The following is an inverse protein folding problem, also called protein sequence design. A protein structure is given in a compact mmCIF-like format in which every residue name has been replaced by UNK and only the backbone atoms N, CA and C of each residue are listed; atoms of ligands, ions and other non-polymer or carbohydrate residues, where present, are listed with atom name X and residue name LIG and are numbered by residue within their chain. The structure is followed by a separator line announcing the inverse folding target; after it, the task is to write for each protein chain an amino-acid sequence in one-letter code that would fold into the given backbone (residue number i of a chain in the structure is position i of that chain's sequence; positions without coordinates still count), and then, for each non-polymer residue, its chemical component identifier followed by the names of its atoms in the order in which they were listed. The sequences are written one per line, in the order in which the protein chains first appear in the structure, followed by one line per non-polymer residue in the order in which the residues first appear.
data_IF_815239476992
#
_entry.id   IF_815239476992
#
_cell.length_a   1.000
_cell.length_b   1.000
_cell.length_c   1.000
_cell.angle_alpha   90.00
_cell.angle_beta   90.00
_cell.angle_gamma   90.00
#
_symmetry.space_group_name_H-M   'P 1'
#
loop_
_entity.id
_entity.type
_entity.pdbx_description
1 polymer ?
#
# COMPACT_ATOMS: atom_id res chain seq x y z
N UNK A 1 -19.11 0.68 -7.00
CA UNK A 1 -18.35 1.92 -6.82
C UNK A 1 -19.19 2.83 -5.37
N UNK A 2 -19.13 4.01 -6.12
CA UNK A 2 -19.54 4.78 -4.98
C UNK A 2 -21.25 5.27 -4.56
N UNK A 3 -21.75 5.19 -6.35
CA UNK A 3 -22.88 4.96 -6.76
C UNK A 3 -23.97 4.38 -5.58
N UNK A 4 -23.33 2.86 -5.84
CA UNK A 4 -24.19 1.59 -5.16
C UNK A 4 -23.75 1.88 -3.90
N UNK A 5 -22.81 2.41 -2.74
CA UNK A 5 -23.03 2.84 -1.93
C UNK A 5 -23.70 3.73 -1.17
N UNK A 6 -24.00 4.55 -1.72
CA UNK A 6 -24.95 5.76 -1.93
C UNK A 6 -26.75 4.94 -1.55
N UNK A 7 -26.77 4.33 -2.90
CA UNK A 7 -27.92 3.34 -3.07
C UNK A 7 -28.31 2.68 -2.18
N UNK A 8 -27.03 1.59 -1.01
CA UNK A 8 -27.72 0.91 -0.31
C UNK A 8 -27.92 1.55 1.07
N UNK A 9 -27.13 3.22 1.38
CA UNK A 9 -27.72 3.75 2.34
C UNK A 9 -28.94 4.26 2.03
N UNK A 10 -29.34 4.89 1.46
CA UNK A 10 -30.70 5.60 0.80
C UNK A 10 -31.77 4.49 0.14
N UNK A 11 -31.66 3.06 0.46
CA UNK A 11 -32.89 2.35 1.11
C UNK A 11 -33.15 1.80 2.36
N UNK A 12 -31.97 2.23 3.42
CA UNK A 12 -32.08 2.02 4.63
C UNK A 12 -32.28 2.92 5.10
N UNK A 13 -32.10 4.61 4.23
CA UNK A 13 -32.56 5.47 5.63
C UNK A 13 -32.75 6.43 4.55
N UNK A 14 -35.11 6.43 4.74
CA UNK A 14 -35.39 7.55 3.68
C UNK A 14 -35.65 8.76 4.27
N UNK A 15 -35.21 9.44 5.59
CA UNK A 15 -34.38 10.14 6.06
C UNK A 15 -33.91 11.24 6.21
N UNK A 16 -32.21 10.23 5.57
CA UNK A 16 -31.82 11.26 5.68
C UNK A 16 -30.98 10.28 4.05
N UNK A 17 -30.54 11.33 3.28
CA UNK A 17 -30.76 10.78 1.47
C UNK A 17 -28.92 11.05 0.97
N UNK A 18 -28.60 10.67 0.18
CA UNK A 18 -26.81 10.86 0.17
C UNK A 18 -27.07 11.40 -1.27
N UNK A 19 -26.36 11.90 -2.29
CA UNK A 19 -26.58 11.82 -3.18
C UNK A 19 -24.90 11.85 -4.08
N UNK A 20 -24.26 11.23 -4.87
CA UNK A 20 -22.67 11.26 -5.24
C UNK A 20 -22.56 12.54 -6.20
N UNK A 21 -21.43 13.12 -5.45
CA UNK A 21 -20.98 13.70 -6.76
C UNK A 21 -19.58 13.59 -7.17
N UNK A 22 -19.16 12.88 -8.18
CA UNK A 22 -17.84 13.08 -8.61
C UNK A 22 -16.99 14.25 -8.82
N UNK A 23 -16.00 14.39 -7.76
CA UNK A 23 -14.37 14.99 -8.54
C UNK A 23 -13.47 13.75 -8.59
N UNK A 24 -12.91 14.74 -9.90
CA UNK A 24 -11.73 13.31 -10.47
C UNK A 24 -10.84 13.77 -9.64
N UNK A 25 -9.83 12.71 -8.97
CA UNK A 25 -8.31 13.20 -8.10
C UNK A 25 -7.45 13.50 -8.78
N UNK A 26 -7.00 14.65 -9.22
CA UNK A 26 -6.43 15.27 -10.47
C UNK A 26 -6.47 16.60 -9.87
N UNK A 27 -5.31 17.46 -10.59
CA UNK A 27 -4.82 19.14 -9.76
C UNK A 27 -6.69 19.96 -10.49
N UNK A 28 -7.12 19.53 -11.32
CA UNK A 28 -8.28 20.21 -11.49
C UNK A 28 -9.37 19.80 -11.03
N UNK A 29 -9.64 18.46 -10.46
CA UNK A 29 -10.51 18.01 -9.67
C UNK A 29 -10.41 18.28 -8.13
N UNK A 30 -9.46 18.61 -7.98
CA UNK A 30 -9.03 18.76 -6.64
C UNK A 30 -9.64 20.77 -6.51
N UNK A 31 -9.05 21.27 -7.60
CA UNK A 31 -9.65 22.60 -7.08
C UNK A 31 -10.63 22.90 -7.34
N UNK A 32 -11.68 22.07 -8.65
CA UNK A 32 -13.36 22.44 -8.39
C UNK A 32 -13.96 21.74 -7.06
N UNK A 33 -13.56 21.08 -6.65
CA UNK A 33 -13.39 20.83 -5.10
C UNK A 33 -13.78 21.67 -3.83
N UNK A 34 -12.58 21.82 -3.75
CA UNK A 34 -11.89 23.25 -3.20
C UNK A 34 -12.79 24.32 -3.28
N UNK A 35 -13.13 25.02 -4.57
CA UNK A 35 -14.03 25.87 -4.76
C UNK A 35 -15.37 25.28 -4.61
N UNK A 36 -15.92 24.20 -5.00
CA UNK A 36 -17.22 23.86 -4.20
C UNK A 36 -17.40 24.23 -2.66
N UNK A 37 -16.49 23.32 -2.44
CA UNK A 37 -16.27 23.82 -0.63
C UNK A 37 -16.54 25.23 0.51
N UNK A 38 -15.48 26.01 -0.62
CA UNK A 38 -15.35 27.48 -0.05
C UNK A 38 -16.83 28.24 -0.33
N UNK A 39 -17.57 27.80 -1.64
CA UNK A 39 -18.15 28.68 -2.29
C UNK A 39 -19.95 28.28 -1.68
N UNK A 40 -19.89 27.18 -0.75
CA UNK A 40 -21.02 26.90 -0.44
C UNK A 40 -21.98 26.42 -1.23
N UNK A 41 -21.50 25.51 -2.28
CA UNK A 41 -22.01 24.54 -2.85
C UNK A 41 -22.19 23.17 -1.83
N UNK A 42 -23.38 22.61 -2.27
CA UNK A 42 -23.89 21.79 -1.61
C UNK A 42 -22.74 20.22 -1.30
N UNK A 43 -21.76 20.42 -0.72
CA UNK A 43 -20.82 19.09 -0.10
C UNK A 43 -20.53 19.17 0.75
N UNK A 44 -21.22 18.32 1.32
CA UNK A 44 -21.16 17.76 2.39
C UNK A 44 -20.19 17.10 3.54
N UNK A 45 -19.54 15.69 2.83
CA UNK A 45 -18.84 14.70 2.47
C UNK A 45 -17.79 14.69 1.79
N UNK A 46 -16.22 14.70 1.84
CA UNK A 46 -15.16 14.96 0.97
C UNK A 46 -14.00 13.57 0.95
N UNK A 47 -13.36 13.77 0.39
CA UNK A 47 -12.33 12.69 0.52
C UNK A 47 -11.56 13.58 0.73
N UNK A 48 -9.91 13.17 0.97
CA UNK A 48 -8.94 13.63 0.86
C UNK A 48 -7.92 12.27 0.95
N UNK A 49 -7.36 12.32 -0.36
CA UNK A 49 -5.87 11.71 -0.86
C UNK A 49 -4.48 11.61 -0.10
N UNK A 50 -4.25 12.73 0.63
CA UNK A 50 -3.18 13.08 0.90
C UNK A 50 -3.14 14.27 2.15
N UNK A 51 -1.88 13.31 3.18
CA UNK A 51 -2.10 14.45 4.10
C UNK A 51 -2.07 16.07 3.87
N UNK A 52 -1.46 16.35 2.88
CA UNK A 52 -1.24 17.74 2.71
C UNK A 52 -2.57 18.77 1.56
N UNK A 53 -3.55 17.77 1.02
CA UNK A 53 -4.96 18.12 0.25
C UNK A 53 -5.42 18.56 2.32
N UNK A 54 -5.63 17.68 3.50
CA UNK A 54 -6.34 17.81 4.77
C UNK A 54 -5.72 18.95 5.37
N UNK A 55 -4.48 19.40 5.22
CA UNK A 55 -4.26 20.32 6.17
C UNK A 55 -4.71 21.71 5.30
N UNK A 56 -4.55 22.09 3.54
CA UNK A 56 -5.28 22.85 2.95
C UNK A 56 -6.51 22.99 3.99
N UNK A 57 -7.17 22.61 3.52
CA UNK A 57 -8.81 22.20 3.74
C UNK A 57 -9.02 22.84 5.43
N UNK A 58 -8.06 22.37 6.38
CA UNK A 58 -7.94 22.66 7.66
C UNK A 58 -7.78 24.43 7.43
N UNK A 59 -6.88 24.79 7.04
CA UNK A 59 -6.57 25.90 6.85
C UNK A 59 -7.58 26.93 6.05
N UNK A 60 -8.36 26.17 5.10
CA UNK A 60 -9.54 27.27 4.49
C UNK A 60 -10.72 27.05 5.78
N UNK A 61 -10.63 26.15 6.70
CA UNK A 61 -11.67 26.52 7.75
C UNK A 61 -12.95 25.16 6.91
N UNK A 62 -12.67 24.17 6.02
CA UNK A 62 -13.57 23.06 5.55
C UNK A 62 -13.89 21.68 5.67
N UNK A 63 -12.70 22.00 6.87
CA UNK A 63 -12.83 20.40 7.48
C UNK A 63 -12.75 20.58 8.95
N UNK A 64 -13.97 19.86 9.60
CA UNK A 64 -14.62 19.63 10.80
C UNK A 64 -13.79 19.01 11.76
N UNK A 65 -13.57 19.50 12.83
CA UNK A 65 -12.67 19.21 13.95
C UNK A 65 -13.91 17.86 14.79
N UNK A 66 -13.92 16.34 14.66
CA UNK A 66 -14.68 15.54 15.03
C UNK A 66 -14.52 15.41 16.39
N UNK A 67 -13.72 16.20 17.17
CA UNK A 67 -13.84 15.97 18.63
C UNK A 67 -15.03 16.37 19.32
N UNK A 68 -15.93 17.52 18.73
CA UNK A 68 -17.23 17.43 19.34
C UNK A 68 -17.96 15.75 19.25
N UNK A 69 -17.62 15.07 18.86
CA UNK A 69 -18.68 13.73 18.54
C UNK A 69 -18.18 12.65 19.20
N UNK A 70 -18.53 11.96 20.60
CA UNK A 70 -17.78 11.18 22.07
C UNK A 70 -18.53 9.77 21.27
N UNK A 71 -19.43 9.37 20.11
CA UNK A 71 -19.97 8.06 19.92
C UNK A 71 -19.31 7.24 18.55
N UNK A 72 -17.96 7.53 18.51
CA UNK A 72 -16.88 6.83 17.70
C UNK A 72 -15.94 7.01 17.86
N UNK A 73 -15.38 5.76 18.35
CA UNK A 73 -13.61 5.83 18.72
C UNK A 73 -13.06 5.53 17.42
N UNK A 74 -12.02 6.76 16.87
CA UNK A 74 -11.45 6.42 15.57
C UNK A 74 -10.35 5.47 15.64
N UNK A 75 -9.69 5.68 17.11
CA UNK A 75 -8.50 4.94 17.04
C UNK A 75 -8.78 3.24 17.38
N UNK A 76 -9.94 3.58 17.94
CA UNK A 76 -10.01 1.78 17.95
C UNK A 76 -10.65 0.91 16.94
N UNK A 77 -11.18 1.67 16.38
CA UNK A 77 -11.93 1.14 15.21
C UNK A 77 -11.06 1.21 13.78
N UNK A 78 -10.03 1.89 14.11
CA UNK A 78 -9.33 2.02 12.44
C UNK A 78 -7.24 1.31 12.68
N UNK A 79 -7.19 1.37 14.32
CA UNK A 79 -5.67 0.96 14.65
C UNK A 79 -4.96 2.23 14.60
N UNK A 80 -3.84 1.77 15.26
CA UNK A 80 -2.77 2.66 15.82
C UNK A 80 -1.89 3.43 14.36
N UNK A 81 -2.58 3.19 13.19
CA UNK A 81 -2.40 3.40 12.13
C UNK A 81 -3.29 5.04 11.28
N UNK A 82 -4.40 4.77 12.05
CA UNK A 82 -5.19 6.13 12.28
C UNK A 82 -4.40 7.32 12.71
N UNK A 83 -3.45 7.26 13.37
CA UNK A 83 -2.51 8.55 14.01
C UNK A 83 -1.80 9.42 12.96
N UNK A 84 -1.42 9.01 11.93
CA UNK A 84 -0.87 9.37 11.03
C UNK A 84 -1.73 10.24 9.96
N UNK A 85 -2.90 10.68 10.25
CA UNK A 85 -4.08 11.15 10.16
C UNK A 85 -4.22 12.13 11.15
N UNK A 86 -3.47 12.18 11.66
CA UNK A 86 -4.14 13.85 13.02
C UNK A 86 -3.08 14.72 12.54
N UNK A 87 -3.61 16.09 12.82
CA UNK A 87 -3.21 17.10 12.50
C UNK A 87 -3.25 17.98 14.38
N UNK A 88 -2.61 18.35 14.80
CA UNK A 88 -2.60 18.92 15.83
C UNK A 88 -3.22 18.17 16.92
N UNK A 89 -2.86 16.57 17.03
CA UNK A 89 -3.46 15.55 18.02
C UNK A 89 -4.94 15.31 17.95
N UNK A 90 -5.88 16.38 16.33
CA UNK A 90 -7.31 15.79 16.51
C UNK A 90 -7.18 15.43 15.06
N UNK A 91 -8.54 14.61 14.72
CA UNK A 91 -8.87 13.77 13.74
C UNK A 91 -10.31 15.14 13.02
N UNK A 92 -9.95 15.70 12.20
CA UNK A 92 -10.57 16.26 10.64
C UNK A 92 -11.31 15.11 9.45
N UNK A 93 -11.91 13.93 10.35
CA UNK A 93 -12.38 12.98 9.38
C UNK A 93 -11.83 11.52 9.90
N UNK A 94 -12.41 10.83 9.28
CA UNK A 94 -11.91 9.34 9.29
C UNK A 94 -11.27 8.49 7.87
N UNK A 95 -10.08 7.82 8.42
CA UNK A 95 -9.15 7.21 7.31
C UNK A 95 -9.91 6.00 7.23
N UNK A 96 -10.84 5.75 5.73
CA UNK A 96 -11.51 4.47 5.82
C UNK A 96 -10.94 3.55 4.65
N UNK A 97 -9.92 3.96 4.30
CA UNK A 97 -9.51 2.64 3.31
C UNK A 97 -8.31 2.47 4.26
N UNK A 98 -7.85 1.16 3.79
CA UNK A 98 -6.72 -0.42 3.96
C UNK A 98 -5.88 -0.22 3.03
N UNK A 99 -4.37 0.17 2.65
CA UNK A 99 -3.86 -0.17 2.29
C UNK A 99 -2.66 -1.21 2.38
N UNK A 100 -2.42 -2.33 1.61
CA UNK A 100 -1.88 -3.66 1.52
C UNK A 100 -1.13 -4.13 0.31
N UNK A 101 0.29 -4.29 0.88
CA UNK A 101 1.62 -4.99 -0.08
C UNK A 101 1.37 -6.12 0.37
N UNK A 102 1.80 -7.04 -0.53
CA UNK A 102 1.63 -8.63 -0.49
C UNK A 102 2.82 -9.20 -1.40
N UNK A 103 2.89 -10.62 -1.28
CA UNK A 103 3.76 -11.02 -2.49
C UNK A 103 2.28 -11.90 -2.86
N UNK A 104 2.13 -11.80 -4.17
CA UNK A 104 1.10 -13.08 -5.27
C UNK A 104 2.08 -14.29 -5.14
N UNK A 105 1.57 -15.35 -5.19
CA UNK A 105 2.59 -16.60 -5.52
C UNK A 105 1.43 -17.75 -6.19
N UNK A 106 2.16 -18.04 -7.40
CA UNK A 106 1.70 -19.45 -8.35
C UNK A 106 0.90 -20.43 -7.06
N UNK A 107 0.35 -20.56 -6.61
CA UNK A 107 -0.33 -21.34 -5.29
C UNK A 107 0.39 -23.08 -6.31
N UNK A 108 0.00 -23.14 -7.66
CA UNK A 108 0.51 -24.43 -8.23
C UNK A 108 1.57 -24.96 -8.44
N UNK A 109 2.94 -23.69 -8.74
CA UNK A 109 4.41 -23.83 -8.57
C UNK A 109 4.75 -23.93 -7.01
N UNK A 110 4.19 -23.59 -6.16
CA UNK A 110 4.40 -23.96 -5.09
C UNK A 110 4.33 -25.80 -4.53
N UNK A 111 3.01 -25.60 -4.52
CA UNK A 111 2.37 -27.39 -4.16
C UNK A 111 3.43 -28.16 -4.91
N UNK A 112 3.54 -27.89 -6.51
CA UNK A 112 4.62 -28.82 -6.76
C UNK A 112 6.30 -29.24 -6.27
N UNK A 113 6.38 -28.08 -6.02
CA UNK A 113 7.85 -27.65 -5.51
C UNK A 113 7.61 -28.07 -3.76
N UNK A 114 6.42 -28.47 -3.00
CA UNK A 114 6.71 -28.99 -1.62
C UNK A 114 6.79 -27.77 -0.94
N UNK A 115 6.43 -26.75 -1.41
CA UNK A 115 6.52 -25.26 -0.45
C UNK A 115 5.25 -24.62 -0.38
N UNK A 116 5.13 -24.62 1.23
CA UNK A 116 4.08 -23.72 1.83
C UNK A 116 4.18 -22.55 1.58
N UNK A 117 2.61 -22.14 1.81
CA UNK A 117 2.50 -20.32 1.71
C UNK A 117 3.01 -19.82 2.81
N UNK A 118 3.67 -19.05 3.26
CA UNK A 118 4.52 -18.13 4.05
C UNK A 118 3.68 -17.03 4.62
N UNK A 119 3.53 -17.05 6.39
CA UNK A 119 2.78 -15.95 6.87
C UNK A 119 3.53 -15.26 7.16
N UNK A 120 5.20 -15.64 7.38
CA UNK A 120 6.11 -14.87 8.17
C UNK A 120 7.27 -15.12 7.43
N UNK A 121 8.32 -14.38 6.47
CA UNK A 121 9.23 -14.87 6.17
C UNK A 121 10.60 -13.71 5.90
N UNK A 122 11.93 -14.39 5.96
CA UNK A 122 12.99 -13.25 5.68
C UNK A 122 12.79 -13.26 3.76
N UNK A 123 13.73 -12.36 3.60
CA UNK A 123 14.58 -12.29 2.24
C UNK A 123 15.58 -13.15 1.85
N UNK A 124 16.01 -13.61 3.45
CA UNK A 124 16.76 -15.43 2.76
C UNK A 124 15.81 -16.00 2.74
N UNK A 125 14.73 -16.75 3.09
CA UNK A 125 14.05 -17.50 2.77
C UNK A 125 13.24 -16.90 1.81
N UNK A 126 12.82 -16.29 1.29
CA UNK A 126 12.39 -15.61 -0.41
C UNK A 126 13.65 -16.24 -1.30
N UNK A 127 14.57 -15.33 -1.18
CA UNK A 127 15.57 -16.08 -2.31
C UNK A 127 15.79 -17.40 -2.18
N UNK A 128 15.45 -18.92 -1.77
CA UNK A 128 15.51 -20.29 -1.24
C UNK A 128 14.22 -20.59 -1.87
N UNK A 129 13.29 -19.54 -1.65
CA UNK A 129 11.75 -20.03 -2.48
C UNK A 129 11.86 -19.77 -4.23
N UNK A 130 12.44 -18.79 -4.59
CA UNK A 130 12.78 -18.26 -6.01
C UNK A 130 13.74 -19.21 -6.66
N UNK A 131 14.70 -19.38 -5.61
CA UNK A 131 15.86 -21.01 -6.30
C UNK A 131 14.93 -22.06 -6.35
N UNK A 132 14.28 -22.47 -5.63
CA UNK A 132 13.65 -23.58 -5.82
C UNK A 132 12.28 -23.84 -6.99
N UNK A 133 11.84 -22.38 -7.04
CA UNK A 133 10.66 -22.07 -8.27
C UNK A 133 11.19 -21.43 -9.73
N UNK A 134 12.56 -21.00 -9.88
CA UNK A 134 13.05 -20.90 -11.12
C UNK A 134 13.49 -22.09 -11.79
N UNK A 135 12.55 -22.56 -13.16
CA UNK A 135 12.47 -23.65 -13.44
C UNK A 135 11.92 -22.93 -14.94
N UNK A 136 12.21 -23.63 -16.15
CA UNK A 136 11.59 -23.81 -17.41
C UNK A 136 11.14 -22.76 -18.30
N UNK A 137 12.23 -21.85 -18.07
CA UNK A 137 11.87 -20.30 -18.29
C UNK A 137 11.09 -19.65 -17.22
N UNK A 138 10.53 -20.04 -15.98
CA UNK A 138 9.93 -19.29 -15.22
C UNK A 138 10.94 -18.52 -14.14
N UNK A 139 10.61 -17.58 -13.90
CA UNK A 139 11.44 -16.53 -12.99
C UNK A 139 10.43 -16.73 -11.77
N UNK A 140 11.20 -17.10 -10.72
CA UNK A 140 10.88 -17.29 -8.70
C UNK A 140 10.50 -16.31 -8.80
N UNK A 141 10.88 -14.68 -8.76
CA UNK A 141 10.71 -13.27 -8.39
C UNK A 141 10.46 -12.56 -9.50
N UNK A 142 9.48 -11.67 -9.41
CA UNK A 142 9.40 -10.26 -10.46
C UNK A 142 8.96 -9.13 -8.90
N UNK A 143 9.38 -7.94 -9.61
CA UNK A 143 9.36 -6.93 -8.38
C UNK A 143 8.99 -5.82 -9.33
N UNK A 144 8.52 -4.75 -9.18
CA UNK A 144 8.61 -3.24 -10.22
C UNK A 144 9.71 -2.87 -9.45
N UNK A 145 10.18 -1.83 -10.38
CA UNK A 145 11.67 -1.28 -10.53
C UNK A 145 11.00 0.25 -9.56
N UNK A 146 9.86 0.83 -9.17
CA UNK A 146 10.09 1.94 -8.46
C UNK A 146 10.11 1.69 -6.69
N UNK A 147 10.71 3.21 -6.45
CA UNK A 147 11.59 2.93 -4.69
C UNK A 147 10.50 2.50 -4.14
N UNK A 148 9.17 2.09 -3.79
CA UNK A 148 8.20 1.75 -3.06
C UNK A 148 8.29 0.12 -2.63
N UNK A 149 8.92 -0.49 -3.87
CA UNK A 149 9.38 -2.04 -3.70
C UNK A 149 10.69 -2.32 -2.88
N UNK A 150 11.65 -1.08 -2.67
CA UNK A 150 12.64 -1.40 -1.86
C UNK A 150 13.08 -1.55 -0.69
N UNK A 151 12.79 -2.74 0.70
CA UNK A 151 12.74 -2.72 1.68
C UNK A 151 13.66 -1.77 2.55
N UNK A 152 14.03 -0.66 2.27
CA UNK A 152 15.36 0.38 2.45
C UNK A 152 14.63 1.34 3.69
N UNK A 153 13.29 1.61 3.07
CA UNK A 153 12.09 2.59 3.86
C UNK A 153 12.03 1.51 5.17
N UNK A 154 11.69 0.16 5.50
CA UNK A 154 11.35 -0.04 6.48
C UNK A 154 12.77 -0.33 7.57
N UNK A 155 13.30 -0.33 7.18
CA UNK A 155 14.89 -0.07 7.83
C UNK A 155 14.76 0.74 8.50
N UNK A 156 14.91 1.90 7.59
CA UNK A 156 14.92 3.42 7.99
C UNK A 156 13.74 3.85 9.05
N UNK A 157 12.78 4.17 8.66
CA UNK A 157 11.85 4.18 9.31
C UNK A 157 11.70 3.85 10.84
N UNK A 158 12.24 2.35 10.83
CA UNK A 158 12.30 1.70 11.97
C UNK A 158 13.30 2.26 12.85
N UNK A 159 14.55 2.49 12.48
CA UNK A 159 15.96 2.18 13.00
C UNK A 159 16.10 4.07 12.68
N UNK A 160 15.49 4.38 12.08
CA UNK A 160 16.45 5.40 11.88
C UNK A 160 16.68 6.16 10.73
N UNK A 161 17.12 7.06 10.10
CA UNK A 161 17.82 8.09 8.64
C UNK A 161 19.13 8.46 8.92
N UNK A 162 18.89 8.99 10.42
CA UNK A 162 20.50 9.27 10.86
C UNK A 162 21.10 8.54 12.34
N UNK A 163 21.99 8.54 12.24
CA UNK A 163 22.73 8.57 13.07
C UNK A 163 22.46 9.41 14.16
N UNK A 164 23.15 8.96 15.55
CA UNK A 164 23.06 9.91 16.92
C UNK A 164 23.64 11.19 16.76
N UNK A 165 25.11 10.82 16.14
CA UNK A 165 25.67 12.72 15.52
C UNK A 165 25.15 12.70 14.72
N UNK A 166 24.11 12.43 13.64
CA UNK A 166 23.11 13.13 12.69
C UNK A 166 23.93 12.78 11.16
N UNK A 167 24.79 12.09 11.44
CA UNK A 167 24.77 11.65 9.79
C UNK A 167 24.21 10.47 9.20
N UNK A 168 24.49 10.38 8.23
CA UNK A 168 23.59 9.51 7.47
C UNK A 168 23.58 7.88 8.17
N UNK A 169 22.56 7.14 8.03
CA UNK A 169 22.42 5.84 8.24
C UNK A 169 21.88 4.79 6.99
N UNK A 170 22.34 5.15 5.52
CA UNK A 170 22.33 4.52 4.36
C UNK A 170 23.31 3.33 4.45
N UNK A 171 24.68 3.32 5.30
CA UNK A 171 25.23 2.14 5.69
C UNK A 171 24.69 1.46 6.46
N UNK A 172 23.38 1.18 7.11
CA UNK A 172 22.86 0.37 8.12
C UNK A 172 23.04 -1.19 7.52
N UNK A 173 23.84 -1.75 8.01
CA UNK A 173 24.47 -3.38 8.04
C UNK A 173 22.35 -4.45 6.72
N UNK A 174 21.60 -4.21 7.22
CA UNK A 174 20.46 -4.78 6.84
C UNK A 174 20.34 -4.40 5.51
N UNK A 175 20.83 -2.94 5.00
CA UNK A 175 20.70 -2.56 3.56
C UNK A 175 21.43 -2.87 2.32
N UNK A 176 23.14 -3.21 3.23
CA UNK A 176 24.17 -3.77 2.41
C UNK A 176 23.54 -5.73 2.36
N UNK A 177 22.68 -5.97 3.45
CA UNK A 177 21.86 -7.69 3.27
C UNK A 177 21.02 -7.55 2.02
N UNK A 178 20.23 -6.38 1.95
CA UNK A 178 19.31 -6.36 0.81
C UNK A 178 19.97 -6.46 -0.70
N UNK A 179 20.83 -5.30 -0.64
CA UNK A 179 21.75 -5.10 -1.70
C UNK A 179 22.23 -5.96 -2.56
N UNK A 180 22.98 -7.21 -1.53
CA UNK A 180 23.71 -8.43 -2.13
C UNK A 180 23.03 -9.47 -2.40
N UNK A 181 21.38 -9.34 -1.29
CA UNK A 181 20.61 -10.42 -1.78
C UNK A 181 19.80 -10.38 -3.49
N UNK A 182 19.52 -9.52 -3.49
CA UNK A 182 18.92 -8.71 -4.95
C UNK A 182 20.01 -9.18 -5.57
N UNK A 183 20.80 -8.54 -5.92
CA UNK A 183 22.39 -8.55 -6.61
C UNK A 183 22.35 -10.20 -7.08
N UNK A 184 22.59 -11.11 -6.08
CA UNK A 184 22.68 -12.69 -5.86
C UNK A 184 21.61 -12.96 -7.19
N UNK A 185 20.19 -12.58 -6.58
CA UNK A 185 19.22 -13.02 -7.46
C UNK A 185 19.20 -12.72 -8.85
N UNK A 186 19.47 -11.56 -9.25
CA UNK A 186 19.72 -11.23 -10.45
C UNK A 186 20.79 -11.91 -11.52
N UNK A 187 22.06 -11.70 -10.91
CA UNK A 187 23.32 -12.43 -11.81
C UNK A 187 23.66 -13.72 -11.16
N UNK A 188 23.64 -14.00 -10.01
CA UNK A 188 24.34 -15.44 -9.46
C UNK A 188 22.93 -16.29 -9.81
N UNK A 189 22.30 -16.55 -8.69
CA UNK A 189 20.96 -17.69 -9.00
C UNK A 189 19.94 -17.39 -10.13
N UNK A 190 20.22 -16.14 -10.30
CA UNK A 190 18.85 -15.73 -11.89
C UNK A 190 17.87 -16.18 -11.75
N UNK A 191 17.08 -15.64 -10.88
CA UNK A 191 15.66 -15.87 -10.44
C UNK A 191 14.77 -15.13 -10.35
N UNK A 192 15.42 -13.58 -10.74
CA UNK A 192 14.44 -12.72 -11.10
C UNK A 192 15.60 -11.75 -12.32
N UNK A 193 14.67 -10.82 -13.48
CA UNK A 193 15.42 -10.44 -14.70
C UNK A 193 16.39 -9.66 -14.27
N UNK A 194 17.90 -9.57 -14.78
CA UNK A 194 18.63 -8.63 -14.61
C UNK A 194 17.82 -7.14 -15.02
N UNK A 195 18.24 -5.81 -13.48
CA UNK A 195 17.73 -4.62 -13.52
C UNK A 195 17.93 -3.99 -14.89
N UNK A 196 18.63 -4.10 -16.10
CA UNK A 196 19.30 -3.62 -17.59
C UNK A 196 17.85 -4.13 -18.34
N UNK A 197 17.97 -5.62 -18.29
CA UNK A 197 17.00 -6.07 -19.28
C UNK A 197 15.29 -5.38 -18.61
N UNK A 198 15.07 -5.47 -17.55
CA UNK A 198 13.44 -4.58 -16.99
C UNK A 198 13.82 -3.53 -17.86
N UNK A 199 14.27 -2.03 -17.62
CA UNK A 199 14.65 -1.14 -17.90
C UNK A 199 14.18 -1.50 -19.89
N UNK A 200 15.38 -2.12 -20.28
CA UNK A 200 15.35 -1.92 -21.69
C UNK A 200 14.25 -2.62 -22.24
N UNK A 201 13.47 -3.65 -22.11
CA UNK A 201 12.49 -4.35 -22.47
C UNK A 201 11.19 -3.64 -21.60
N UNK A 202 11.27 -3.05 -21.16
CA UNK A 202 10.08 -2.38 -20.10
C UNK A 202 9.12 -3.39 -19.98
N UNK A 203 9.98 -4.22 -19.01
CA UNK A 203 9.03 -6.32 -18.48
C UNK A 203 7.65 -5.80 -18.02
N UNK A 204 6.20 -6.20 -18.39
CA UNK A 204 4.97 -5.82 -17.86
C UNK A 204 5.07 -7.17 -16.74
N UNK A 205 5.58 -6.70 -15.88
CA UNK A 205 5.97 -7.66 -14.62
C UNK A 205 4.54 -8.57 -13.87
N UNK A 206 3.62 -7.46 -13.80
CA UNK A 206 2.03 -7.89 -13.66
C UNK A 206 1.75 -8.96 -14.60
N UNK A 207 1.49 -8.77 -16.15
CA UNK A 207 0.98 -9.58 -16.79
C UNK A 207 2.02 -10.68 -16.88
N UNK A 208 3.54 -10.46 -17.08
CA UNK A 208 4.46 -11.69 -17.22
C UNK A 208 3.79 -12.80 -15.60
N UNK A 209 3.45 -12.20 -14.27
CA UNK A 209 3.00 -13.01 -13.45
C UNK A 209 1.52 -13.88 -13.76
N UNK A 210 0.72 -12.86 -14.49
CA UNK A 210 -0.61 -13.41 -14.24
C UNK A 210 -0.40 -14.81 -15.77
N UNK A 211 0.33 -14.54 -16.67
CA UNK A 211 0.94 -15.67 -17.21
C UNK A 211 1.35 -16.59 -17.27
N UNK A 212 1.85 -17.05 -15.83
CA UNK A 212 2.82 -17.93 -15.55
C UNK A 212 4.05 -18.02 -15.65
N UNK A 213 4.45 -16.24 -16.23
CA UNK A 213 5.97 -16.72 -16.88
C UNK A 213 6.54 -16.17 -15.51
N UNK A 214 6.19 -16.38 -14.10
CA UNK A 214 6.82 -15.75 -12.47
C UNK A 214 5.92 -16.78 -11.37
N UNK A 215 6.50 -17.30 -10.84
CA UNK A 215 6.23 -17.95 -9.62
C UNK A 215 5.34 -16.81 -8.33
N UNK A 216 6.20 -16.10 -8.40
CA UNK A 216 6.23 -14.73 -6.90
C UNK A 216 6.07 -13.32 -7.74
N UNK A 217 5.29 -12.73 -7.52
CA UNK A 217 5.66 -11.18 -7.39
C UNK A 217 4.81 -10.39 -6.59
N UNK A 218 5.58 -9.02 -6.36
CA UNK A 218 5.80 -8.39 -5.24
C UNK A 218 4.80 -6.99 -5.62
N UNK A 219 3.81 -7.15 -5.10
CA UNK A 219 2.25 -6.17 -5.68
C UNK A 219 1.49 -5.64 -4.40
N UNK A 220 0.35 -4.96 -4.75
CA UNK A 220 -0.70 -4.87 -3.83
C UNK A 220 -1.92 -4.38 -4.24
N UNK A 221 -2.54 -4.52 -3.60
CA UNK A 221 -4.06 -4.56 -3.65
C UNK A 221 -4.47 -4.32 -5.08
N UNK A 222 -4.12 -3.52 -5.50
CA UNK A 222 -4.47 -3.17 -7.32
C UNK A 222 -4.20 -4.36 -8.13
N UNK A 223 -3.30 -5.39 -7.43
CA UNK A 223 -3.52 -6.51 -8.34
C UNK A 223 -4.87 -7.11 -8.85
N UNK A 224 -5.52 -7.12 -8.28
CA UNK A 224 -7.34 -7.54 -8.22
C UNK A 224 -8.14 -7.06 -9.75
N UNK A 225 -7.49 -5.84 -10.06
CA UNK A 225 -7.94 -5.46 -11.47
C UNK A 225 -7.87 -5.85 -12.46
N UNK A 226 -6.29 -6.36 -12.72
CA UNK A 226 -6.33 -7.29 -13.66
C UNK A 226 -6.39 -8.78 -13.59
N UNK A 227 -6.05 -9.37 -12.15
CA UNK A 227 -6.28 -10.88 -11.55
C UNK A 227 -7.92 -11.30 -11.93
N UNK A 228 -8.77 -10.44 -11.42
CA UNK A 228 -10.07 -10.71 -11.86
C UNK A 228 -10.59 -10.59 -13.30
N UNK A 229 -9.82 -10.61 -14.04
CA UNK A 229 -10.65 -10.34 -15.47
C UNK A 229 -10.25 -11.10 -16.29
N UNK A 230 -10.31 -12.05 -16.00
CA UNK A 230 -10.27 -13.91 -16.75
C UNK A 230 -10.39 -13.72 -18.12
N UNK A 231 -10.96 -12.84 -18.72
CA UNK A 231 -11.27 -12.89 -20.30
C UNK A 231 -9.73 -12.00 -20.66
N UNK A 232 -9.64 -11.08 -20.05
CA UNK A 232 -8.18 -10.67 -20.51
C UNK A 232 -6.62 -11.30 -19.99
N UNK A 233 -6.86 -11.60 -18.72
CA UNK A 233 -5.60 -12.95 -18.13
C UNK A 233 -6.34 -13.50 -17.44
N UNK A 234 -6.51 -14.87 -19.13
CA UNK A 234 -6.75 -16.00 -18.46
C UNK A 234 -5.65 -17.05 -17.94
N UNK A 235 -6.39 -17.25 -16.66
CA UNK A 235 -5.12 -18.27 -16.23
C UNK A 235 -5.60 -19.94 -15.84
N UNK A 236 -4.94 -20.57 -15.40
CA UNK A 236 -5.62 -22.33 -15.05
C UNK A 236 -4.71 -22.59 -13.22
N UNK A 237 -4.00 -21.19 -12.67
CA UNK A 237 -3.72 -21.67 -11.43
C UNK A 237 -4.23 -20.82 -10.40
N UNK A 238 -3.98 -20.99 -9.42
CA UNK A 238 -4.55 -20.62 -8.29
C UNK A 238 -3.63 -19.74 -7.94
N UNK A 239 -3.55 -18.21 -6.97
CA UNK A 239 -2.81 -17.45 -7.03
C UNK A 239 -3.19 -17.26 -5.62
N UNK A 240 -2.19 -17.86 -4.06
CA UNK A 240 -1.82 -17.39 -2.89
C UNK A 240 -0.94 -15.84 -2.46
N UNK A 241 -1.12 -15.92 -1.27
CA UNK A 241 -0.76 -14.65 -0.99
C UNK A 241 0.06 -14.86 0.30
N UNK A 242 1.42 -14.01 0.69
CA UNK A 242 2.00 -13.86 1.54
C UNK A 242 2.53 -12.64 2.29
N UNK A 243 3.03 -11.97 3.14
CA UNK A 243 3.46 -10.69 3.60
C UNK A 243 4.78 -10.77 2.79
N UNK A 244 5.04 -9.65 2.21
CA UNK A 244 6.14 -9.16 1.93
C UNK A 244 7.22 -9.64 3.33
N UNK A 245 8.70 -10.08 2.35
CA UNK A 245 9.57 -10.34 3.44
C UNK A 245 10.19 -9.39 3.67
N UNK A 246 10.79 -9.47 5.04
CA UNK A 246 11.29 -8.62 6.13
C UNK A 246 13.20 -8.92 6.19
N UNK A 247 13.74 -7.70 6.52
CA UNK A 247 15.10 -7.90 6.51
C UNK A 247 15.48 -8.12 7.90
N UNK A 248 14.35 -7.53 8.97
CA UNK A 248 14.58 -7.64 10.06
C UNK A 248 14.68 -8.97 10.81
N UNK A 249 15.65 -9.67 11.49
CA UNK A 249 16.34 -11.10 12.45
C UNK A 249 14.87 -11.56 12.77
N UNK A 250 14.19 -10.67 13.51
CA UNK A 250 12.89 -10.66 14.35
C UNK A 250 11.79 -10.41 13.86
N UNK A 251 10.23 -10.98 13.60
CA UNK A 251 9.25 -9.93 13.60
C UNK A 251 8.47 -9.08 13.95
N UNK A 252 9.20 -9.19 15.17
CA UNK A 252 8.85 -7.86 16.39
C UNK A 252 9.18 -6.68 15.79
N UNK A 253 9.99 -6.41 15.10
CA UNK A 253 10.86 -5.36 14.94
C UNK A 253 10.27 -4.83 13.34
N UNK A 254 9.97 -5.76 12.63
CA UNK A 254 9.45 -5.46 11.52
C UNK A 254 8.69 -4.87 11.02
N UNK A 255 8.57 -3.52 10.33
CA UNK A 255 7.37 -2.87 10.19
C UNK A 255 7.36 -3.29 8.44
N UNK A 256 6.10 -2.41 7.64
CA UNK A 256 6.16 -2.98 6.19
C UNK A 256 5.16 -1.58 5.84
N UNK A 257 5.58 -1.34 4.56
CA UNK A 257 4.43 -0.06 3.82
C UNK A 257 2.95 -0.69 3.64
N UNK A 258 1.99 0.45 3.64
CA UNK A 258 0.96 0.45 3.77
C UNK A 258 -0.01 1.59 4.54
N UNK A 259 -0.77 1.59 5.61
CA UNK A 259 -1.49 2.52 6.57
C UNK A 259 -3.05 2.86 5.63
N UNK A 260 -3.40 4.06 5.83
CA UNK A 260 -4.25 4.06 5.94
C UNK A 260 -5.32 5.13 5.23
N UNK A 261 -5.65 4.97 4.20
CA UNK A 261 -6.10 6.17 3.16
C UNK A 261 -7.76 6.78 2.74
N UNK A 262 -7.99 7.31 1.47
CA UNK A 262 -9.05 7.63 1.43
C UNK A 262 -10.07 8.43 2.86
N UNK A 263 -9.37 9.27 3.43
CA UNK A 263 -9.30 9.90 4.76
C UNK A 263 -11.02 11.16 4.63
N UNK A 264 -11.75 10.55 5.02
CA UNK A 264 -13.19 11.14 4.81
C UNK A 264 -13.24 12.03 5.71
N UNK A 265 -13.50 13.66 5.14
CA UNK A 265 -14.06 14.94 5.91
C UNK A 265 -15.31 15.27 5.80
N UNK A 266 -15.84 15.37 6.79
CA UNK A 266 -17.22 16.64 6.55
C UNK A 266 -16.88 18.10 6.77
N UNK A 267 -17.53 19.03 5.67
CA UNK A 267 -17.67 19.83 5.50
C UNK A 267 -17.88 20.71 6.76
N UNK A 268 -17.03 21.49 7.39
CA UNK A 268 -17.57 22.50 8.11
C UNK A 268 -18.38 23.59 8.32
N UNK A 269 -18.70 24.01 6.89
CA UNK A 269 -19.54 24.84 6.59
C UNK A 269 -20.87 24.25 6.23
N UNK A 270 -21.19 22.66 6.37
CA UNK A 270 -22.02 22.07 5.82
C UNK A 270 -23.62 22.34 7.09
N UNK A 271 -24.72 22.58 6.17
CA UNK A 271 -25.48 22.52 7.42
C UNK A 271 -26.33 21.33 8.01
N UNK A 272 -26.06 20.16 7.29
CA UNK A 272 -26.06 19.14 7.82
C UNK A 272 -25.17 18.09 8.37
N UNK A 273 -24.46 18.38 9.12
CA UNK A 273 -23.62 18.08 10.19
C UNK A 273 -23.50 16.83 10.50
N UNK A 274 -24.93 16.59 11.25
CA UNK A 274 -25.22 15.25 11.79
C UNK A 274 -25.44 14.39 11.31
N UNK A 275 -26.54 14.51 10.09
CA UNK A 275 -26.54 13.53 9.05
C UNK A 275 -25.03 12.85 8.50
N UNK A 276 -24.26 13.80 8.08
CA UNK A 276 -22.97 13.47 7.37
C UNK A 276 -22.50 12.86 8.35
N UNK A 277 -22.38 13.14 9.66
CA UNK A 277 -21.70 12.03 10.89
C UNK A 277 -22.31 10.86 10.70
N UNK A 278 -23.71 10.22 11.06
CA UNK A 278 -24.42 9.63 10.75
C UNK A 278 -23.96 8.20 9.67
N UNK A 279 -23.81 9.15 8.49
CA UNK A 279 -23.94 8.23 7.07
C UNK A 279 -22.05 8.08 7.05
N UNK A 280 -21.24 8.70 7.59
CA UNK A 280 -19.87 9.00 7.46
C UNK A 280 -19.57 7.74 8.48
N UNK A 281 -20.19 7.71 9.38
CA UNK A 281 -20.17 6.26 11.08
C UNK A 281 -20.32 4.72 10.11
N UNK A 282 -21.36 4.54 9.80
CA UNK A 282 -22.03 4.07 8.67
C UNK A 282 -21.04 3.64 7.65
N UNK A 283 -20.26 4.21 6.65
CA UNK A 283 -19.71 4.36 5.61
C UNK A 283 -18.43 3.45 5.76
N UNK A 284 -17.90 4.18 6.66
CA UNK A 284 -16.66 3.69 7.75
C UNK A 284 -16.40 1.94 8.11
N UNK A 285 -18.04 2.05 9.12
CA UNK A 285 -17.78 0.60 9.53
C UNK A 285 -18.28 -0.47 8.19
N UNK A 286 -18.81 -0.43 7.00
CA UNK A 286 -18.64 -1.75 6.04
C UNK A 286 -19.50 -1.16 5.15
N UNK A 287 -20.12 0.17 5.10
CA UNK A 287 -20.93 0.70 4.34
C UNK A 287 -20.58 0.83 3.01
N UNK A 288 -19.20 1.18 2.54
CA UNK A 288 -17.89 1.36 2.00
C UNK A 288 -17.79 -0.17 1.32
N UNK A 289 -18.58 -1.08 1.34
CA UNK A 289 -18.04 -2.49 1.27
C UNK A 289 -17.76 -2.96 -0.40
N UNK A 290 -19.33 -2.01 -1.45
CA UNK A 290 -19.17 -1.92 -2.74
C UNK A 290 -17.77 -1.42 -3.32
N UNK A 291 -17.14 -0.62 -2.30
CA UNK A 291 -16.01 0.05 -3.06
C UNK A 291 -14.78 -1.26 -3.46
N UNK A 292 -14.77 -2.42 -2.51
CA UNK A 292 -14.07 -3.37 -2.67
C UNK A 292 -13.99 -4.34 -3.98
N UNK A 293 -14.90 -4.26 -5.15
CA UNK A 293 -14.97 -4.11 -6.24
C UNK A 293 -13.88 -3.24 -7.42
N UNK A 294 -13.83 -2.07 -6.73
CA UNK A 294 -12.85 -1.24 -7.13
C UNK A 294 -11.27 -1.64 -6.64
N UNK A 295 -11.24 -2.41 -6.06
CA UNK A 295 -10.17 -2.52 -4.58
C UNK A 295 -9.65 -1.58 -3.57
N UNK A 296 -10.95 -0.85 -2.69
CA UNK A 296 -10.97 -0.42 -1.55
C UNK A 296 -11.08 -1.37 -0.59
N UNK A 297 -10.39 -1.39 0.50
CA UNK A 297 -10.53 -2.59 1.21
C UNK A 297 -10.92 -1.72 2.52
N UNK A 298 -11.93 -1.65 3.11
CA UNK A 298 -12.41 -1.13 4.82
C UNK A 298 -11.05 -1.54 5.76
N UNK A 299 -10.90 0.23 6.59
CA UNK A 299 -9.71 -0.30 7.23
C UNK A 299 -10.60 -0.52 8.58
N UNK A 300 -12.04 -0.15 8.89
CA UNK A 300 -12.78 -0.42 10.33
C UNK A 300 -12.34 -2.05 11.22
N UNK A 301 -12.27 -2.15 11.76
CA UNK A 301 -12.43 -3.62 12.82
C UNK A 301 -13.32 -4.35 12.55
N UNK A 302 -14.51 -3.14 12.50
CA UNK A 302 -16.40 -3.37 12.55
C UNK A 302 -16.71 -4.01 10.69
N UNK A 303 -15.69 -3.75 9.97
CA UNK A 303 -16.23 -4.48 9.03
C UNK A 303 -16.27 -6.34 8.55
N UNK A 304 -17.67 -6.48 8.06
CA UNK A 304 -17.48 -7.55 7.28
C UNK A 304 -16.79 -8.17 6.17
N UNK A 305 -15.32 -8.25 6.82
CA UNK A 305 -14.34 -9.11 6.07
C UNK A 305 -14.66 -10.36 5.18
N UNK A 306 -16.23 -11.33 5.26
CA UNK A 306 -16.30 -11.93 4.42
C UNK A 306 -17.09 -11.22 3.33
N UNK A 307 -18.14 -10.56 3.56
CA UNK A 307 -18.94 -9.51 2.46
C UNK A 307 -18.04 -8.89 1.88
N UNK A 308 -16.80 -8.33 2.37
CA UNK A 308 -15.83 -7.48 1.48
C UNK A 308 -15.00 -8.89 0.46
N UNK A 309 -14.48 -9.42 1.09
CA UNK A 309 -13.64 -10.70 0.31
C UNK A 309 -14.37 -11.15 -1.22
N UNK A 310 -16.29 -11.29 -0.81
CA UNK A 310 -16.88 -11.75 -2.01
C UNK A 310 -17.05 -10.35 -3.25
N UNK A 311 -17.13 -9.05 -2.35
CA UNK A 311 -17.50 -8.16 -3.22
C UNK A 311 -16.10 -8.22 -4.21
N UNK A 312 -15.07 -8.12 -3.66
CA UNK A 312 -13.98 -7.72 -3.93
C UNK A 312 -13.40 -9.18 -5.49
N UNK A 313 -13.93 -10.27 -5.10
CA UNK A 313 -13.00 -11.40 -5.87
C UNK A 313 -14.47 -11.82 -6.62
N UNK A 314 -15.97 -11.48 -6.35
CA UNK A 314 -17.22 -12.26 -7.06
C UNK A 314 -16.72 -13.38 -7.80
N UNK A 315 -17.33 -13.48 -9.22
CA UNK A 315 -17.66 -15.04 -9.50
C UNK A 315 -16.09 -15.83 -9.78
N UNK A 316 -14.92 -14.84 -9.40
CA UNK A 316 -13.46 -15.61 -9.94
C UNK A 316 -12.97 -15.79 -8.46
N UNK A 317 -13.50 -16.00 -7.37
CA UNK A 317 -13.06 -16.35 -5.82
C UNK A 317 -12.02 -17.84 -6.17
N UNK A 318 -12.75 -18.57 -6.79
CA UNK A 318 -12.21 -19.86 -6.88
C UNK A 318 -10.39 -19.91 -7.58
N UNK A 319 -10.11 -18.55 -8.21
CA UNK A 319 -8.77 -18.49 -8.40
C UNK A 319 -8.46 -17.84 -7.43
N UNK A 320 -8.55 -18.32 -6.26
CA UNK A 320 -7.65 -17.54 -5.24
C UNK A 320 -7.65 -18.47 -4.27
N UNK A 321 -6.71 -18.75 -3.54
CA UNK A 321 -6.46 -19.18 -2.33
C UNK A 321 -6.98 -18.23 -1.03
N UNK A 322 -8.33 -18.50 -0.64
CA UNK A 322 -8.83 -17.45 0.05
C UNK A 322 -8.31 -17.12 1.59
N UNK A 323 -7.88 -18.99 2.11
CA UNK A 323 -7.33 -18.73 3.91
C UNK A 323 -6.08 -17.44 3.63
N UNK A 324 -4.89 -17.92 2.48
CA UNK A 324 -3.61 -16.85 2.80
C UNK A 324 -4.13 -15.56 2.22
N UNK A 325 -5.43 -15.12 1.34
CA UNK A 325 -6.10 -14.06 1.32
C UNK A 325 -6.27 -13.41 2.47
N UNK A 326 -7.39 -13.86 2.89
CA UNK A 326 -7.95 -13.58 4.48
C UNK A 326 -6.82 -13.05 5.65
N UNK A 327 -5.67 -13.47 5.33
CA UNK A 327 -4.48 -13.43 6.27
C UNK A 327 -3.64 -11.99 6.09
N UNK A 328 -3.61 -11.49 4.74
CA UNK A 328 -2.70 -10.75 4.10
C UNK A 328 -3.65 -9.70 4.03
N UNK A 329 -4.85 -9.61 3.82
CA UNK A 329 -5.93 -8.39 4.09
C UNK A 329 -6.58 -8.01 5.10
N UNK A 330 -6.41 -9.29 6.14
CA UNK A 330 -7.23 -8.59 7.28
C UNK A 330 -6.71 -8.96 9.09
N UNK A 331 -5.68 -9.99 8.75
CA UNK A 331 -5.22 -10.84 9.70
C UNK A 331 -4.30 -10.61 10.17
N UNK A 332 -3.06 -10.57 9.27
CA UNK A 332 -1.76 -9.50 9.75
C UNK A 332 -1.44 -8.16 10.07
N UNK A 333 -1.45 -8.11 11.61
CA UNK A 333 -1.27 -7.25 12.29
C UNK A 333 0.55 -6.57 12.38
N UNK A 334 1.52 -6.77 11.29
CA UNK A 334 2.59 -6.49 11.40
C UNK A 334 2.35 -4.38 10.92
N UNK A 335 2.92 -3.83 12.05
CA UNK A 335 2.64 -2.17 12.01
C UNK A 335 2.94 -1.76 10.56
N UNK A 336 2.82 -0.72 10.21
CA UNK A 336 2.92 -0.05 9.01
C UNK A 336 3.62 1.10 8.88
N UNK A 337 4.13 1.83 8.24
CA UNK A 337 4.81 3.06 8.41
C UNK A 337 4.28 4.13 7.24
N UNK A 338 4.50 5.28 7.30
CA UNK A 338 4.30 6.67 6.74
C UNK A 338 5.96 6.89 6.17
N UNK A 339 6.34 7.02 4.88
CA UNK A 339 7.45 7.56 4.63
C UNK A 339 7.98 8.80 5.11
N UNK A 340 8.56 9.54 5.90
CA UNK A 340 9.56 10.43 6.62
C UNK A 340 9.65 11.26 5.97
N UNK A 341 10.78 10.83 4.76
CA UNK A 341 11.68 11.66 4.42
C UNK A 341 11.30 11.99 2.72
N UNK A 342 11.65 12.87 2.24
CA UNK A 342 11.81 13.63 1.08
C UNK A 342 11.82 13.00 -0.43
N UNK A 343 11.46 12.88 -1.25
CA UNK A 343 11.81 12.10 -2.96
C UNK A 343 13.28 12.98 -2.97
N UNK A 344 13.52 13.50 -2.38
CA UNK A 344 15.25 13.55 -3.08
C UNK A 344 15.84 12.95 -2.25
N UNK A 345 15.67 11.80 -1.17
CA UNK A 345 16.06 11.35 -0.31
C UNK A 345 16.23 9.87 -1.17
N UNK A 346 14.67 9.15 -1.33
CA UNK A 346 14.40 8.26 -2.09
C UNK A 346 15.39 8.45 -3.41
N UNK A 347 14.90 9.52 -4.23
CA UNK A 347 16.45 9.46 -5.46
C UNK A 347 17.35 9.37 -5.47
N UNK A 348 18.15 10.03 -4.42
CA UNK A 348 19.39 9.81 -4.58
C UNK A 348 20.06 8.61 -4.06
N UNK A 349 19.53 7.51 -3.25
CA UNK A 349 19.87 6.15 -2.77
C UNK A 349 18.79 5.13 -4.40
N UNK A 350 18.01 5.51 -5.03
CA UNK A 350 17.72 5.13 -5.95
C UNK A 350 19.16 4.63 -7.35
N UNK A 351 19.40 6.16 -7.57
CA UNK A 351 20.09 6.49 -8.99
C UNK A 351 21.47 5.72 -8.35
N UNK A 352 22.15 5.08 -6.97
CA UNK A 352 23.09 4.35 -6.79
C UNK A 352 23.15 3.24 -6.35
N UNK A 353 22.09 2.56 -6.06
CA UNK A 353 21.64 1.31 -5.87
C UNK A 353 21.67 0.52 -7.56
N UNK A 354 20.58 1.29 -8.24
CA UNK A 354 20.24 1.20 -9.91
C UNK A 354 21.75 0.89 -10.30
N UNK A 355 23.08 1.51 -9.96
CA UNK A 355 24.15 1.19 -10.54
C UNK A 355 24.50 0.32 -10.30
N UNK A 356 24.33 -0.14 -9.42
CA UNK A 356 25.17 -1.51 -8.64
C UNK A 356 24.31 -2.89 -9.28
N UNK A 357 23.10 -2.66 -9.35
CA UNK A 357 22.50 -3.65 -9.97
C UNK A 357 22.64 -3.75 -10.98
N UNK A 358 23.01 -2.76 -12.22
CA UNK A 358 23.92 -2.35 -13.51
C UNK A 358 25.41 -2.63 -13.84
N UNK A 359 25.71 -3.22 -12.59
CA UNK A 359 27.32 -3.51 -12.54
C UNK A 359 28.39 -2.88 -12.73
N UNK A 360 27.86 -1.54 -12.66
CA UNK A 360 28.59 -0.32 -12.84
C UNK A 360 29.09 0.02 -11.81
N UNK A 361 29.27 -0.27 -10.62
CA UNK A 361 30.32 -0.20 -9.17
C UNK A 361 29.65 -1.24 -8.24
N UNK A 362 30.51 -1.32 -7.12
CA UNK A 362 30.52 -2.56 -6.23
C UNK A 362 29.23 -2.05 -4.83
N UNK A 363 29.03 -2.76 -4.23
CA UNK A 363 28.09 -2.50 -3.35
C UNK A 363 29.16 -1.57 -1.91
N UNK A 364 30.08 -1.75 -1.66
CA UNK A 364 31.32 -0.93 -0.95
C UNK A 364 30.84 0.29 -1.72
N UNK A 365 31.23 1.09 -2.98
CA UNK A 365 31.06 2.34 -3.45
C UNK A 365 29.70 2.92 -3.59
N UNK A 366 28.29 1.32 -3.58
CA UNK A 366 27.39 1.99 -3.82
C UNK A 366 26.93 2.69 -2.13
N UNK A 367 26.86 2.10 -1.12
CA UNK A 367 26.83 2.19 0.24
C UNK A 367 27.78 3.82 0.20
N UNK A 368 28.74 4.16 -0.06
CA UNK A 368 29.54 5.09 0.13
C UNK A 368 28.83 6.24 -0.06
N UNK A 369 28.94 6.31 -1.50
CA UNK A 369 27.96 7.17 -2.82
C UNK A 369 26.76 7.62 -1.91
N UNK A 370 25.51 6.38 -1.50
CA UNK A 370 24.72 6.97 -0.30
C UNK A 370 24.89 7.69 0.84
N UNK A 371 26.09 7.16 1.26
CA UNK A 371 25.91 8.26 2.59
C UNK A 371 26.32 9.05 2.44
N UNK A 372 27.22 9.57 1.14
CA UNK A 372 27.90 10.84 0.95
C UNK A 372 26.38 11.82 0.58
N UNK A 373 26.13 11.84 -0.21
CA UNK A 373 24.97 11.96 -0.64
C UNK A 373 23.73 12.95 -0.22
N UNK A 374 23.31 11.71 0.77
CA UNK A 374 22.78 12.08 2.34
C UNK A 374 23.10 13.01 2.78
N UNK A 375 24.40 12.80 3.74
CA UNK A 375 25.18 13.75 4.62
C UNK A 375 25.06 14.75 3.80
N UNK A 376 25.78 15.04 2.13
CA UNK A 376 25.63 16.24 1.37
C UNK A 376 24.19 16.79 1.64
N UNK A 377 22.80 16.71 1.69
CA UNK A 377 21.38 16.74 1.71
C UNK A 377 21.32 17.34 3.01
N UNK A 378 21.36 16.55 3.76
CA UNK A 378 21.60 16.80 5.49
C UNK A 378 22.08 18.16 5.99
N UNK A 379 23.07 18.29 5.00
CA UNK A 379 24.39 19.59 5.46
C UNK A 379 23.46 20.72 4.79
N UNK A 380 22.60 20.73 4.26
CA UNK A 380 21.96 21.82 3.64
C UNK A 380 20.52 22.36 4.25
N UNK A 381 20.03 21.50 5.03
CA UNK A 381 19.03 21.96 5.89
C UNK A 381 19.58 21.84 7.85
#
# INVERSE_FOLDING_TARGET
GPQAVVDAWNAQNPHIQVEYVRFVNDDDGNLKLDTALLTGQNVDIYVNYTLSQLEKRIEAGVALDLSQFTDYNIDEKMGPDAAQWKVDGKYYGIPTKKNVFFVALNKNMLDEAGLPVPKDWTWAELREYAKSLTKNGVYGWLQHTEPFFDPMDSVLEKVGYTKEDGSSNLDHPMIRRWLETLYAMMHEDKTTPPLGEQITAQMPVDTMFLNGEAAMLNIGEWLFRSSNNLNDFPRDFVIAFAPVPRLFDNKEDFITRGGLGDFVSINAKSPNIEAAWEFLKWYADGGMAPMAAGGRLPASKDADTEAVLQMLLGDVAHTYDLESLQYVLFEDSTPTYVRSVPNEVIDLRRQEYERYFLKEQSVDQTIANMVKKHNDFLSRR
#
